data_IF_357539729518
#
_entry.id   IF_357539729518
#
_cell.length_a   1.000
_cell.length_b   1.000
_cell.length_c   1.000
_cell.angle_alpha   90.00
_cell.angle_beta   90.00
_cell.angle_gamma   90.00
#
_symmetry.space_group_name_H-M   'P 1'
#
loop_
_entity.id
_entity.type
_entity.pdbx_description
1 polymer ?
#
# COMPACT_ATOMS: atom_id res chain seq x y z
N UNK A 1 1.60 11.31 -22.98
CA UNK A 1 0.19 11.02 -22.35
C UNK A 1 0.37 9.56 -21.77
N UNK A 2 0.34 8.69 -22.37
CA UNK A 2 0.47 7.50 -22.19
C UNK A 2 2.03 7.18 -21.37
N UNK A 3 2.88 7.84 -22.13
CA UNK A 3 4.01 7.49 -21.07
C UNK A 3 4.23 7.83 -19.52
N UNK A 4 3.41 9.01 -18.92
CA UNK A 4 3.27 9.26 -17.94
C UNK A 4 2.56 8.07 -16.58
N UNK A 5 1.19 7.87 -17.54
CA UNK A 5 0.30 7.12 -17.20
C UNK A 5 1.07 5.49 -16.70
N UNK A 6 1.86 5.29 -17.51
CA UNK A 6 2.75 3.80 -17.57
C UNK A 6 3.56 4.09 -16.36
N UNK A 7 4.76 4.81 -16.43
CA UNK A 7 5.63 5.90 -15.66
C UNK A 7 4.86 5.50 -13.86
N UNK A 8 3.69 5.77 -13.83
CA UNK A 8 2.79 6.15 -12.24
C UNK A 8 2.66 4.76 -12.24
N UNK A 9 2.26 3.66 -13.14
CA UNK A 9 1.75 2.90 -12.75
C UNK A 9 2.90 1.47 -12.33
N UNK A 10 4.14 1.54 -12.91
CA UNK A 10 5.65 1.04 -12.36
C UNK A 10 5.58 1.61 -11.16
N UNK A 11 5.75 3.04 -10.76
CA UNK A 11 5.85 3.47 -9.76
C UNK A 11 5.20 3.22 -8.55
N UNK A 12 3.78 2.97 -8.43
CA UNK A 12 3.24 2.21 -7.64
C UNK A 12 3.18 0.75 -7.30
N UNK A 13 3.43 -0.01 -8.32
CA UNK A 13 4.03 -1.31 -8.39
C UNK A 13 5.02 -1.37 -7.29
N UNK A 14 5.72 -0.77 -7.73
CA UNK A 14 7.15 -0.97 -7.11
C UNK A 14 7.05 -0.68 -5.93
N UNK A 15 6.19 0.47 -4.84
CA UNK A 15 5.62 1.16 -3.74
C UNK A 15 5.26 -0.43 -3.40
N UNK A 16 4.12 -0.86 -3.71
CA UNK A 16 3.31 -1.92 -3.41
C UNK A 16 4.06 -3.47 -3.17
N UNK A 17 5.30 -3.70 -4.14
CA UNK A 17 6.07 -4.89 -3.38
C UNK A 17 6.91 -4.47 -2.62
N UNK A 18 7.57 -3.14 -2.28
CA UNK A 18 8.39 -2.94 -1.04
C UNK A 18 7.85 -2.88 0.51
N UNK A 19 6.16 -2.63 0.19
CA UNK A 19 5.19 -2.76 1.53
C UNK A 19 4.73 -3.64 1.90
N UNK A 20 4.96 -4.68 0.93
CA UNK A 20 4.83 -5.90 1.13
C UNK A 20 5.76 -6.82 1.82
N UNK A 21 7.04 -6.63 0.90
CA UNK A 21 8.07 -7.15 1.54
C UNK A 21 8.73 -6.49 2.73
N UNK A 22 8.20 -5.50 3.39
CA UNK A 22 8.29 -4.64 4.55
C UNK A 22 7.58 -5.44 5.60
N UNK A 23 6.39 -5.73 4.82
CA UNK A 23 5.33 -5.93 6.08
C UNK A 23 5.57 -7.25 7.35
N UNK A 24 6.92 -7.66 7.21
CA UNK A 24 7.54 -8.92 8.14
C UNK A 24 8.14 -8.10 9.29
N UNK A 25 8.56 -6.56 8.62
CA UNK A 25 9.07 -5.97 9.65
C UNK A 25 9.02 -4.93 10.76
N UNK A 26 7.86 -4.92 10.53
CA UNK A 26 6.38 -4.28 11.02
C UNK A 26 5.94 -4.89 12.46
N UNK A 27 6.15 -5.02 13.86
CA UNK A 27 6.26 -5.81 14.54
C UNK A 27 4.32 -6.10 14.92
N UNK A 28 3.92 -4.98 14.73
CA UNK A 28 2.27 -4.51 14.97
C UNK A 28 1.55 -5.82 13.93
N UNK A 29 1.89 -5.36 12.47
CA UNK A 29 1.43 -6.51 11.58
C UNK A 29 2.19 -7.66 11.71
N UNK A 30 2.88 -8.37 12.15
CA UNK A 30 3.08 -9.75 12.74
C UNK A 30 2.29 -10.71 13.59
N UNK A 31 2.03 -9.32 14.79
CA UNK A 31 1.45 -9.71 15.96
C UNK A 31 -0.16 -9.82 15.10
N UNK A 32 -0.94 -8.99 14.62
CA UNK A 32 -1.71 -9.05 14.13
C UNK A 32 -2.29 -9.96 13.08
N UNK A 33 -1.10 -10.31 12.17
CA UNK A 33 -1.51 -11.59 11.03
C UNK A 33 -1.38 -12.59 12.01
N UNK A 34 -0.57 -12.85 13.22
CA UNK A 34 -0.88 -14.03 13.97
C UNK A 34 -2.39 -14.03 15.03
N UNK A 35 -2.85 -13.28 14.72
CA UNK A 35 -4.17 -13.10 15.51
C UNK A 35 -5.30 -13.22 14.60
N UNK A 36 -5.18 -12.74 13.64
CA UNK A 36 -6.11 -13.27 12.92
C UNK A 36 -6.00 -14.68 12.05
N UNK A 37 -4.65 -15.12 12.29
CA UNK A 37 -4.86 -16.27 11.68
C UNK A 37 -5.53 -17.32 13.04
N UNK A 38 -5.70 -16.91 13.84
CA UNK A 38 -6.04 -17.25 15.35
C UNK A 38 -7.39 -17.43 15.70
N UNK A 39 -7.92 -16.67 15.02
CA UNK A 39 -9.48 -16.03 14.99
C UNK A 39 -10.07 -15.66 14.10
N UNK A 40 -9.76 -16.04 12.76
CA UNK A 40 -10.33 -15.36 11.97
C UNK A 40 -11.36 -13.86 11.72
N UNK A 41 -10.75 -13.16 11.60
CA UNK A 41 -10.70 -11.60 11.93
C UNK A 41 -11.53 -11.52 10.40
N UNK A 42 -12.86 -11.45 10.08
CA UNK A 42 -13.04 -11.39 8.30
C UNK A 42 -12.72 -9.82 7.73
N UNK A 43 -12.01 -8.67 8.71
CA UNK A 43 -11.56 -7.68 8.35
C UNK A 43 -10.41 -8.02 7.53
N UNK A 44 -9.91 -8.71 8.10
CA UNK A 44 -8.57 -8.93 7.29
C UNK A 44 -8.20 -10.21 6.62
N UNK A 45 -7.68 -10.12 5.50
CA UNK A 45 -6.98 -11.53 4.55
C UNK A 45 -5.56 -11.68 4.23
N UNK A 46 -5.29 -12.56 4.14
CA UNK A 46 -3.81 -12.90 3.68
C UNK A 46 -4.01 -13.29 2.48
N UNK A 47 -3.20 -12.94 1.26
CA UNK A 47 -3.24 -13.67 -0.22
C UNK A 47 -2.61 -14.68 -0.24
N UNK A 48 -3.24 -15.59 -1.28
CA UNK A 48 -1.57 -17.02 -1.13
C UNK A 48 -0.23 -16.56 -1.54
N UNK A 49 0.04 -15.26 -2.31
CA UNK A 49 1.48 -14.29 -2.10
C UNK A 49 2.12 -14.06 -1.19
N UNK A 50 1.14 -14.08 0.06
CA UNK A 50 1.80 -13.84 1.31
C UNK A 50 1.57 -12.10 1.74
N UNK A 51 0.78 -10.80 0.40
CA UNK A 51 0.39 -9.97 0.94
C UNK A 51 -1.23 -10.30 2.21
N UNK A 52 -0.81 -9.12 2.84
CA UNK A 52 -1.76 -8.93 4.24
C UNK A 52 -2.55 -7.75 3.82
N UNK A 53 -3.85 -7.82 4.32
CA UNK A 53 -4.85 -7.06 3.39
C UNK A 53 -5.52 -6.71 4.69
N UNK A 54 -5.99 -5.23 4.52
CA UNK A 54 -7.24 -5.28 5.81
C UNK A 54 -8.69 -4.06 4.70
N UNK A 55 -9.74 -5.11 4.74
CA UNK A 55 -10.92 -4.75 4.07
C UNK A 55 -10.41 -5.00 2.43
N UNK A 56 -9.39 -5.76 2.28
CA UNK A 56 -9.38 -6.03 0.79
C UNK A 56 -8.38 -4.61 0.35
N UNK A 57 -7.56 -4.12 1.50
CA UNK A 57 -6.05 -3.03 0.95
C UNK A 57 -5.17 -3.20 1.46
N UNK A 58 -3.69 -3.40 0.94
CA UNK A 58 -2.36 -3.89 1.63
C UNK A 58 -2.28 -2.82 3.02
N UNK A 59 -1.85 -3.65 3.62
CA UNK A 59 -1.45 -2.95 4.57
C UNK A 59 -0.10 -2.50 5.19
N UNK A 60 -0.18 -1.13 4.72
CA UNK A 60 1.58 -0.16 4.51
C UNK A 60 2.21 -0.68 6.15
N UNK A 61 3.63 -1.40 6.32
CA UNK A 61 3.98 -1.52 7.10
C UNK A 61 4.57 0.33 7.89
N UNK A 62 4.68 0.20 9.15
CA UNK A 62 5.38 1.46 9.60
C UNK A 62 6.78 1.10 9.58
N UNK A 63 7.87 0.94 8.61
CA UNK A 63 9.13 1.03 8.38
C UNK A 63 9.73 1.98 7.51
N UNK A 64 10.51 2.84 7.71
CA UNK A 64 12.18 3.16 6.77
C UNK A 64 10.76 4.38 5.50
N UNK A 65 9.86 5.23 6.60
CA UNK A 65 9.35 6.11 6.05
C UNK A 65 8.06 6.04 4.86
N UNK A 66 8.33 4.04 4.40
CA UNK A 66 7.66 3.95 3.59
C UNK A 66 6.37 4.78 2.82
N UNK A 67 5.58 4.69 3.81
CA UNK A 67 4.65 5.84 3.91
C UNK A 67 4.52 7.25 3.40
N UNK A 68 5.40 7.99 3.95
CA UNK A 68 5.94 9.08 2.94
C UNK A 68 6.56 8.85 1.89
N UNK A 69 7.37 7.95 1.67
CA UNK A 69 7.92 7.33 0.04
C UNK A 69 6.68 7.27 -0.72
N UNK A 70 5.36 6.41 -0.42
CA UNK A 70 4.09 6.36 -1.40
C UNK A 70 3.37 7.81 -1.21
N UNK A 71 3.19 8.57 -0.42
CA UNK A 71 2.79 9.78 -0.46
C UNK A 71 3.46 10.40 -1.26
N UNK A 72 4.82 10.97 -1.27
CA UNK A 72 6.05 11.94 -2.12
C UNK A 72 5.40 11.26 -3.49
N UNK A 73 6.05 9.83 -3.60
CA UNK A 73 5.75 9.34 -5.37
C UNK A 73 4.54 9.38 -6.22
N UNK A 74 3.29 9.02 -5.11
CA UNK A 74 2.20 9.73 -5.62
C UNK A 74 2.39 11.05 -6.35
N UNK A 75 2.47 11.45 -5.33
CA UNK A 75 2.20 13.53 -5.51
C UNK A 75 2.83 13.68 -6.85
N UNK A 76 3.83 13.00 -6.78
CA UNK A 76 5.06 13.45 -7.75
C UNK A 76 4.49 13.15 -9.36
N UNK A 77 4.24 11.94 -9.30
CA UNK A 77 4.09 10.69 -10.58
C UNK A 77 3.00 11.21 -11.00
N UNK A 78 1.49 11.51 -10.22
CA UNK A 78 0.04 11.06 -10.67
C UNK A 78 -0.39 12.67 -10.51
N UNK A 79 0.72 13.94 -10.19
CA UNK A 79 -0.45 14.78 -10.02
C UNK A 79 0.38 16.45 -10.63
N UNK A 80 1.68 15.64 -11.41
CA UNK A 80 2.27 17.17 -12.45
C UNK A 80 1.74 17.61 -13.25
N UNK A 81 0.33 17.48 -13.44
CA UNK A 81 -0.53 18.30 -14.36
C UNK A 81 -1.80 18.44 -13.55
N UNK A 82 -2.27 18.09 -11.96
CA UNK A 82 -3.12 18.21 -11.13
C UNK A 82 -4.45 17.75 -11.54
N UNK A 83 -4.61 16.31 -10.19
CA UNK A 83 -5.28 16.56 -9.29
C UNK A 83 -5.41 17.01 -7.99
N UNK A 84 -6.67 17.34 -7.43
CA UNK A 84 -6.66 17.47 -5.83
C UNK A 84 -5.92 16.66 -4.81
N UNK A 85 -5.87 17.14 -3.74
CA UNK A 85 -5.39 16.21 -2.52
C UNK A 85 -6.20 14.95 -2.28
N UNK A 86 -7.34 15.54 -2.27
CA UNK A 86 -8.98 14.82 -2.10
C UNK A 86 -8.60 13.35 -3.24
N UNK A 87 -8.42 13.58 -4.61
CA UNK A 87 -8.64 12.46 -5.52
C UNK A 87 -7.37 11.95 -5.30
N UNK A 88 -6.10 11.99 -4.55
CA UNK A 88 -4.95 11.21 -4.32
C UNK A 88 -5.06 10.38 -2.95
N UNK A 89 -6.22 11.08 -2.27
CA UNK A 89 -6.55 9.99 -0.81
C UNK A 89 -7.18 9.01 -1.31
N UNK A 90 -8.16 9.10 -2.37
CA UNK A 90 -9.30 8.39 -2.75
C UNK A 90 -8.35 7.41 -3.63
N UNK A 91 -7.52 7.62 -4.25
CA UNK A 91 -6.79 6.53 -5.45
C UNK A 91 -6.32 5.92 -4.43
N UNK A 92 -5.25 6.28 -3.52
CA UNK A 92 -4.60 5.34 -2.46
C UNK A 92 -4.96 4.99 -1.24
N UNK A 93 -6.81 5.38 -1.42
CA UNK A 93 -7.41 4.10 -0.20
C UNK A 93 -7.47 3.26 -0.43
N UNK A 94 -8.13 3.45 -1.91
CA UNK A 94 -8.08 1.68 -2.73
C UNK A 94 -7.33 0.56 -2.57
N UNK A 95 -6.24 1.32 -2.74
CA UNK A 95 -5.17 0.15 -2.78
C UNK A 95 -4.88 -0.10 -1.34
N UNK A 96 -4.59 0.37 -0.31
CA UNK A 96 -3.38 0.69 1.50
C UNK A 96 -4.48 0.82 2.22
#
# INVERSE_FOLDING_TARGET
ENHIKELVRDILILARLDAKAKQGLDPTLVKLKEAVLKKSVEAFSQMGDGEFRYHGRLCVPNADDLREQILLEAHSSWYSIHPGATKMYHDLREIY
#
